data_IF_229483833585
#
_entry.id   IF_229483833585
#
_cell.length_a   1.000
_cell.length_b   1.000
_cell.length_c   1.000
_cell.angle_alpha   90.00
_cell.angle_beta   90.00
_cell.angle_gamma   90.00
#
_symmetry.space_group_name_H-M   'P 1'
#
loop_
_entity.id
_entity.type
_entity.pdbx_description
1 polymer ?
#
# COMPACT_ATOMS: atom_id res chain seq x y z
N UNK A 1 -5.49 -0.25 -1.35
CA UNK A 1 -4.79 -1.11 -1.05
C UNK A 1 -3.70 0.06 -0.03
N UNK A 2 -2.44 -0.18 0.03
CA UNK A 2 -1.12 -0.04 0.93
C UNK A 2 -0.77 1.39 0.12
N UNK A 3 -0.79 1.10 -1.04
CA UNK A 3 -0.45 2.34 -1.15
C UNK A 3 -1.51 3.64 -1.44
N UNK A 4 -2.09 3.62 -1.61
CA UNK A 4 -3.64 4.99 -1.90
C UNK A 4 -3.66 5.07 -0.28
N UNK A 5 -3.44 3.77 0.89
CA UNK A 5 -4.16 3.97 2.54
C UNK A 5 -3.16 5.06 3.02
N UNK A 6 -1.53 4.59 2.41
CA UNK A 6 -0.87 5.41 2.92
C UNK A 6 -0.18 6.44 2.55
N UNK A 7 -0.46 6.85 1.27
CA UNK A 7 -0.72 7.96 0.60
C UNK A 7 -2.06 8.75 1.35
N UNK A 8 -3.10 8.58 1.50
CA UNK A 8 -4.14 9.13 2.40
C UNK A 8 -3.90 9.31 3.63
N UNK A 9 -3.61 8.67 4.24
CA UNK A 9 -3.18 8.81 5.66
C UNK A 9 -2.13 9.91 6.00
N UNK A 10 -0.84 10.18 5.08
CA UNK A 10 0.16 11.05 5.20
C UNK A 10 -0.09 12.27 4.76
N UNK A 11 -0.96 12.36 3.53
CA UNK A 11 -1.81 13.47 3.15
C UNK A 11 -3.31 14.54 4.46
N UNK A 12 -3.37 12.95 5.10
CA UNK A 12 -4.78 13.51 5.93
C UNK A 12 -4.30 14.04 7.09
N UNK A 13 -3.10 13.27 7.65
CA UNK A 13 -1.95 13.62 8.70
C UNK A 13 -1.01 14.40 9.17
N UNK A 14 -0.67 14.82 7.31
CA UNK A 14 0.64 15.60 7.51
C UNK A 14 0.67 16.99 7.51
N UNK A 15 2.01 17.52 8.50
CA UNK A 15 1.80 19.06 8.42
C UNK A 15 1.81 19.89 7.53
N UNK A 16 2.52 19.11 6.51
CA UNK A 16 2.99 20.12 5.57
C UNK A 16 1.62 19.83 4.26
N UNK A 17 0.37 19.18 4.26
CA UNK A 17 -0.88 19.47 3.25
C UNK A 17 -2.11 19.72 4.34
N UNK A 18 -1.66 20.80 5.22
CA UNK A 18 -2.68 21.54 5.93
C UNK A 18 -3.39 22.70 5.22
N UNK A 19 -4.84 21.84 5.34
CA UNK A 19 -5.53 22.64 4.18
C UNK A 19 -6.44 21.45 3.19
N UNK A 20 -5.77 20.43 2.26
CA UNK A 20 -5.92 19.96 1.47
C UNK A 20 -7.50 18.79 1.99
N UNK A 21 -8.27 18.77 1.26
CA UNK A 21 -9.48 17.71 1.32
C UNK A 21 -8.84 16.51 0.93
N UNK A 22 -8.93 15.51 1.06
CA UNK A 22 -8.94 14.22 1.01
C UNK A 22 -10.03 13.11 0.85
N UNK A 23 -9.45 12.27 -0.38
CA UNK A 23 -10.89 11.34 -0.74
C UNK A 23 -10.36 10.57 -0.91
N UNK A 24 -10.18 9.32 -0.03
CA UNK A 24 -9.93 8.22 -0.47
C UNK A 24 -11.14 7.13 -1.05
N UNK A 25 -11.17 6.26 -2.62
CA UNK A 25 -11.87 5.49 -3.07
C UNK A 25 -11.12 4.40 -2.85
N UNK A 26 -11.86 3.14 -2.29
CA UNK A 26 -11.47 1.60 -2.35
C UNK A 26 -12.84 1.20 -2.24
N UNK A 27 -12.34 -0.47 -2.96
CA UNK A 27 -13.42 -0.94 -3.57
C UNK A 27 -13.93 -2.15 -2.52
N UNK A 28 -13.17 -2.76 -1.57
CA UNK A 28 -12.97 -3.55 -0.77
C UNK A 28 -12.07 -2.62 0.58
N UNK A 29 -12.98 -2.50 1.39
CA UNK A 29 -12.49 -2.54 3.50
C UNK A 29 -11.64 -3.49 3.58
N UNK A 30 -10.44 -3.21 4.06
CA UNK A 30 -9.46 -4.99 4.88
C UNK A 30 -10.42 -5.16 5.75
N UNK A 31 -9.67 -6.74 6.18
CA UNK A 31 -10.51 -7.41 7.50
C UNK A 31 -10.11 -6.21 8.24
N UNK A 32 -11.08 -6.12 9.48
CA UNK A 32 -10.37 -5.73 11.08
C UNK A 32 -9.19 -5.88 11.28
N UNK A 33 -8.51 -5.13 12.15
CA UNK A 33 -7.05 -5.52 12.41
C UNK A 33 -7.00 -6.43 13.80
N UNK A 34 -7.70 -6.67 14.35
CA UNK A 34 -8.34 -7.87 15.64
C UNK A 34 -8.33 -9.16 14.90
N UNK A 35 -9.20 -9.56 13.90
CA UNK A 35 -9.48 -10.55 12.65
C UNK A 35 -8.57 -11.14 11.92
N UNK A 36 -7.55 -9.29 11.74
CA UNK A 36 -6.38 -10.12 11.27
C UNK A 36 -4.88 -10.64 12.29
N UNK A 37 -5.25 -10.04 13.39
CA UNK A 37 -3.99 -10.44 14.11
C UNK A 37 -4.21 -11.85 14.77
N UNK A 38 -5.71 -12.21 15.08
CA UNK A 38 -6.00 -13.35 15.69
C UNK A 38 -5.79 -14.36 15.03
N UNK A 39 -5.03 -14.36 13.26
CA UNK A 39 -5.27 -15.71 12.64
C UNK A 39 -3.83 -16.45 13.02
N UNK A 40 -4.16 -17.53 13.01
CA UNK A 40 -3.52 -19.02 13.33
C UNK A 40 -2.36 -18.76 12.13
N UNK A 41 -2.49 -18.51 10.81
CA UNK A 41 -1.26 -19.06 9.79
C UNK A 41 -1.07 -17.43 9.00
N UNK A 42 0.11 -17.18 8.85
CA UNK A 42 0.46 -16.11 8.41
C UNK A 42 0.17 -15.98 7.20
N UNK A 43 0.08 -14.49 6.37
CA UNK A 43 -0.32 -14.23 5.41
C UNK A 43 0.31 -14.34 4.42
N UNK A 44 -0.29 -15.32 2.98
CA UNK A 44 0.67 -15.49 2.43
C UNK A 44 1.38 -14.55 1.30
N UNK A 45 0.93 -13.00 1.41
CA UNK A 45 1.61 -12.34 0.81
C UNK A 45 1.97 -11.41 2.07
N UNK A 46 3.37 -11.72 2.23
CA UNK A 46 4.21 -10.91 2.28
C UNK A 46 5.11 -9.78 1.72
N UNK A 47 5.74 -8.72 2.53
CA UNK A 47 6.69 -7.95 1.61
C UNK A 47 7.80 -7.43 2.43
N UNK A 48 9.24 -7.53 1.58
CA UNK A 48 10.09 -7.22 1.50
C UNK A 48 10.15 -6.06 1.80
N UNK A 49 10.11 -5.05 3.04
CA UNK A 49 10.35 -3.88 3.53
C UNK A 49 11.56 -3.13 3.54
N UNK A 50 12.20 -2.05 3.06
CA UNK A 50 13.39 -1.83 3.71
C UNK A 50 13.21 -0.92 4.77
N UNK A 51 14.51 -0.45 5.63
CA UNK A 51 14.47 0.42 6.64
C UNK A 51 13.78 1.60 6.63
N UNK A 52 13.81 2.07 5.60
CA UNK A 52 13.49 3.44 4.95
C UNK A 52 12.08 3.50 4.88
N UNK A 53 11.55 2.68 4.08
CA UNK A 53 10.34 2.69 3.98
C UNK A 53 9.08 1.85 5.38
N UNK A 54 10.25 1.28 6.00
CA UNK A 54 9.03 1.38 7.25
C UNK A 54 9.50 2.26 8.44
N UNK A 55 10.27 2.96 8.09
CA UNK A 55 10.37 4.49 8.62
C UNK A 55 9.59 5.69 8.73
N UNK A 56 8.89 5.28 7.01
CA UNK A 56 7.94 6.32 6.78
C UNK A 56 6.81 5.96 6.98
N UNK A 57 6.33 4.72 7.30
CA UNK A 57 5.21 4.06 7.36
C UNK A 57 4.78 4.01 8.78
N UNK A 58 5.85 3.73 9.44
CA UNK A 58 5.35 4.38 11.24
C UNK A 58 5.47 5.66 11.38
N UNK A 59 5.87 6.49 11.01
CA UNK A 59 5.67 8.25 10.98
C UNK A 59 4.01 8.35 10.64
N UNK A 60 3.46 7.46 9.57
CA UNK A 60 2.29 8.09 9.01
C UNK A 60 1.30 7.22 9.69
N UNK A 61 1.48 6.11 10.30
CA UNK A 61 0.83 4.75 10.71
C UNK A 61 1.55 4.38 12.26
N UNK A 62 0.94 5.34 13.20
CA UNK A 62 1.43 5.22 14.24
C UNK A 62 1.34 4.13 14.94
N UNK A 63 -0.04 2.96 14.72
CA UNK A 63 -0.68 1.33 14.81
C UNK A 63 0.57 0.70 14.79
N UNK A 64 1.50 0.92 13.53
CA UNK A 64 2.21 0.31 13.26
C UNK A 64 3.85 -0.20 14.49
N UNK A 65 3.50 0.18 15.23
CA UNK A 65 4.46 0.63 17.05
C UNK A 65 3.76 0.01 17.85
N UNK A 66 2.27 -0.16 17.65
CA UNK A 66 1.53 -1.25 18.34
C UNK A 66 2.26 -2.36 19.09
N UNK A 67 2.45 -3.12 19.99
CA UNK A 67 3.26 -4.47 20.30
C UNK A 67 2.59 -5.60 19.39
N UNK A 68 1.36 -5.63 19.48
CA UNK A 68 0.83 -7.03 18.57
C UNK A 68 0.74 -6.66 17.31
N UNK A 69 0.59 -5.60 16.53
CA UNK A 69 1.24 -4.92 14.93
C UNK A 69 2.79 -5.76 14.84
N UNK A 70 3.70 -4.64 15.30
CA UNK A 70 5.09 -4.58 15.29
C UNK A 70 5.47 -6.38 15.24
N UNK A 71 4.60 -7.25 16.43
CA UNK A 71 5.25 -8.29 16.19
C UNK A 71 4.77 -9.72 15.22
N UNK A 72 4.15 -8.93 14.11
CA UNK A 72 3.58 -9.07 12.83
C UNK A 72 4.87 -8.43 11.57
N UNK A 73 5.95 -8.22 12.12
CA UNK A 73 6.97 -7.38 11.21
C UNK A 73 8.22 -8.12 11.41
N UNK A 74 8.90 -8.75 11.13
CA UNK A 74 9.87 -9.75 11.53
C UNK A 74 10.96 -8.81 10.80
N UNK A 75 11.77 -8.50 11.83
CA UNK A 75 13.23 -7.64 11.42
C UNK A 75 14.45 -8.90 10.58
N UNK A 76 15.14 -8.82 9.64
CA UNK A 76 16.38 -9.61 9.40
C UNK A 76 17.31 -9.22 9.38
N UNK A 77 18.66 -9.38 9.71
CA UNK A 77 19.91 -8.93 9.29
C UNK A 77 20.89 -10.04 8.48
N UNK A 78 20.60 -10.93 8.16
CA UNK A 78 21.38 -11.56 6.95
C UNK A 78 20.77 -11.88 6.23
N UNK A 79 21.37 -11.93 4.83
CA UNK A 79 21.42 -11.77 3.72
C UNK A 79 22.12 -13.16 2.84
N UNK A 80 21.22 -13.92 2.39
CA UNK A 80 22.13 -15.01 1.43
C UNK A 80 21.24 -15.41 0.31
N UNK A 81 22.62 -15.15 -0.83
CA UNK A 81 22.00 -15.09 -2.18
C UNK A 81 23.11 -16.20 -2.89
N UNK A 82 22.32 -17.28 -3.33
CA UNK A 82 22.82 -18.03 -4.21
C UNK A 82 22.89 -18.46 -5.19
N UNK A 83 23.86 -19.19 -6.69
CA UNK A 83 22.79 -19.94 -7.54
C UNK A 83 22.89 -21.28 -7.50
N UNK A 84 21.72 -22.11 -7.86
CA UNK A 84 21.57 -23.52 -7.51
C UNK A 84 22.58 -24.38 -8.68
N UNK A 85 23.45 -23.67 -9.51
CA UNK A 85 23.92 -24.63 -10.38
C UNK A 85 25.19 -24.14 -10.29
N UNK A 86 25.91 -23.00 -9.19
CA UNK A 86 27.40 -22.91 -9.12
C UNK A 86 27.72 -22.96 -8.06
N UNK A 87 28.43 -22.70 -7.40
CA UNK A 87 29.14 -22.83 -5.85
C UNK A 87 29.23 -20.88 -5.40
N UNK A 88 28.95 -20.40 -6.46
CA UNK A 88 28.75 -18.46 -6.49
C UNK A 88 27.67 -18.74 -4.88
N UNK A 89 27.91 -17.60 -3.86
CA UNK A 89 27.18 -17.31 -2.98
C UNK A 89 27.86 -15.82 -2.49
N UNK A 90 26.65 -15.09 -2.11
CA UNK A 90 27.05 -13.75 -1.47
C UNK A 90 25.90 -14.05 -0.23
N UNK A 91 27.03 -14.32 0.64
CA UNK A 91 26.44 -13.38 2.35
C UNK A 91 26.75 -12.19 2.95
N UNK A 92 26.07 -12.00 3.99
CA UNK A 92 26.82 -10.21 4.44
C UNK A 92 25.73 -9.93 5.46
N UNK A 93 25.78 -9.38 6.77
CA UNK A 93 25.31 -9.52 7.62
C UNK A 93 25.01 -7.81 7.97
N UNK A 94 24.12 -7.10 8.63
CA UNK A 94 23.54 -6.12 8.90
C UNK A 94 25.02 -4.53 8.99
N UNK A 95 25.75 -5.81 10.35
CA UNK A 95 26.58 -4.76 10.46
C UNK A 95 28.14 -4.54 9.91
N UNK A 96 27.68 -5.21 8.26
CA UNK A 96 28.37 -5.22 7.51
C UNK A 96 28.52 -4.14 6.56
N UNK A 97 27.41 -3.47 6.51
CA UNK A 97 27.13 -2.52 5.91
C UNK A 97 27.34 -0.77 6.02
N UNK A 98 28.09 0.07 5.58
CA UNK A 98 28.15 1.06 5.25
C UNK A 98 26.95 1.82 6.59
N UNK A 99 28.29 2.45 7.09
CA UNK A 99 27.07 3.10 8.14
C UNK A 99 26.36 2.03 9.45
N UNK A 100 27.01 1.08 9.65
CA UNK A 100 26.69 -0.16 10.99
C UNK A 100 25.05 -0.08 11.02
N UNK A 101 24.87 -0.59 9.45
CA UNK A 101 23.08 -0.53 9.41
C UNK A 101 22.57 -1.84 11.03
N UNK A 102 21.61 -1.32 12.10
CA UNK A 102 21.46 -2.81 12.77
C UNK A 102 20.73 -3.66 12.15
N UNK A 103 20.23 -2.93 11.20
CA UNK A 103 19.30 -4.34 10.25
C UNK A 103 19.30 -4.09 8.93
N UNK A 104 18.96 -5.26 8.10
CA UNK A 104 18.67 -5.00 6.75
C UNK A 104 17.26 -4.94 6.29
N UNK A 105 15.86 -5.02 6.77
CA UNK A 105 14.73 -5.19 6.43
C UNK A 105 13.90 -5.57 7.29
N UNK A 106 12.68 -5.51 6.80
CA UNK A 106 11.62 -6.27 7.31
C UNK A 106 10.58 -7.44 6.76
N UNK A 107 10.81 -8.57 7.08
CA UNK A 107 9.08 -8.91 6.52
C UNK A 107 7.73 -8.90 6.78
N UNK A 108 6.93 -7.88 6.42
CA UNK A 108 5.72 -7.51 7.00
C UNK A 108 4.42 -8.68 5.99
N UNK A 109 3.51 -8.66 6.93
CA UNK A 109 2.36 -9.48 6.23
C UNK A 109 1.41 -8.54 5.51
N UNK A 110 1.01 -8.68 4.47
CA UNK A 110 -0.06 -7.78 3.52
C UNK A 110 -1.15 -7.02 4.32
N UNK A 111 -1.98 -8.40 5.09
CA UNK A 111 -3.19 -8.22 5.89
C UNK A 111 -2.96 -7.20 6.91
N UNK A 112 -2.08 -7.20 7.63
CA UNK A 112 -1.53 -6.45 8.92
C UNK A 112 -1.17 -5.14 8.63
N UNK A 113 -0.32 -4.49 7.77
CA UNK A 113 -0.22 -3.44 6.80
C UNK A 113 -1.49 -3.02 6.26
N UNK A 114 -2.61 -3.69 5.89
CA UNK A 114 -3.75 -2.81 5.15
C UNK A 114 -4.80 -2.39 6.18
N UNK A 115 -4.90 -3.22 7.50
CA UNK A 115 -5.97 -3.41 8.38
C UNK A 115 -5.38 -2.14 9.33
N UNK A 116 -3.63 -2.18 9.88
CA UNK A 116 -3.24 -0.91 10.66
C UNK A 116 -3.72 0.14 9.44
N UNK A 117 -3.23 0.24 8.59
CA UNK A 117 -3.58 1.77 7.57
C UNK A 117 -4.66 2.25 8.03
N UNK A 118 -5.66 1.61 7.80
CA UNK A 118 -7.49 1.54 7.80
C UNK A 118 -8.02 1.81 8.95
N UNK A 119 -7.45 0.92 10.08
CA UNK A 119 -7.67 2.15 11.47
C UNK A 119 -7.25 3.31 11.38
N UNK A 120 -5.62 3.96 10.73
CA UNK A 120 -5.31 4.80 10.95
C UNK A 120 -6.25 6.18 10.10
N UNK A 121 -6.71 5.69 9.18
CA UNK A 121 -7.50 5.89 8.38
C UNK A 121 -9.24 6.12 9.30
N UNK A 122 -8.90 5.82 9.43
CA UNK A 122 -10.79 5.82 10.46
C UNK A 122 -10.65 6.36 11.97
N UNK A 123 -9.35 6.17 12.30
CA UNK A 123 -8.85 7.50 13.71
C UNK A 123 -8.89 8.73 12.74
N UNK A 124 -8.29 9.43 11.82
CA UNK A 124 -8.10 10.56 10.97
C UNK A 124 -9.09 10.69 10.14
N UNK A 125 -10.01 10.26 9.84
CA UNK A 125 -11.91 10.36 9.35
C UNK A 125 -12.59 10.83 10.45
N UNK A 126 -12.72 10.18 11.57
CA UNK A 126 -13.45 10.78 12.70
C UNK A 126 -12.90 12.08 13.71
N UNK A 127 -12.12 12.82 13.52
CA UNK A 127 -11.66 13.92 13.95
C UNK A 127 -12.56 14.94 13.23
N UNK A 128 -13.30 15.33 13.47
CA UNK A 128 -14.35 16.62 12.96
C UNK A 128 -13.46 17.73 12.17
N UNK A 129 -12.36 18.44 12.51
CA UNK A 129 -11.42 19.16 11.54
C UNK A 129 -11.08 18.54 10.63
N UNK A 130 -10.58 17.35 10.68
CA UNK A 130 -9.74 16.57 9.18
C UNK A 130 -11.04 16.31 8.76
N UNK A 131 -9.98 16.62 6.98
CA UNK A 131 -10.11 16.95 5.82
C UNK A 131 -10.36 15.53 5.15
N UNK A 132 -10.29 14.29 5.55
CA UNK A 132 -10.55 13.06 5.27
C UNK A 132 -12.37 12.36 4.47
N UNK A 133 -12.05 12.36 3.53
CA UNK A 133 -13.32 11.29 3.60
C UNK A 133 -12.87 10.14 2.93
N UNK A 134 -13.74 9.28 3.68
CA UNK A 134 -13.27 7.37 3.26
C UNK A 134 -14.70 7.17 1.89
N UNK A 135 -14.37 6.86 0.68
CA UNK A 135 -15.53 6.18 -0.12
C UNK A 135 -15.29 5.09 -0.01
N UNK A 136 -16.33 4.01 0.42
CA UNK A 136 -16.17 2.72 1.10
C UNK A 136 -17.74 1.92 1.01
N UNK A 137 -18.00 0.95 0.33
CA UNK A 137 -17.21 0.24 -0.31
C UNK A 137 -17.30 0.83 -2.34
N UNK A 138 -16.63 1.79 -2.40
CA UNK A 138 -16.84 2.24 -3.83
C UNK A 138 -15.62 2.09 -5.11
N UNK A 139 -15.76 1.96 -6.13
CA UNK A 139 -15.11 1.49 -7.25
C UNK A 139 -15.50 2.85 -8.47
N UNK A 140 -14.15 3.34 -8.74
CA UNK A 140 -14.18 4.18 -10.04
C UNK A 140 -14.75 3.65 -11.31
N UNK A 141 -16.09 4.08 -11.78
CA UNK A 141 -16.78 4.00 -13.17
C UNK A 141 -16.14 4.96 -14.03
N UNK A 142 -15.80 6.02 -13.87
CA UNK A 142 -15.72 6.95 -15.00
C UNK A 142 -14.74 8.57 -14.18
N UNK A 143 -13.58 8.74 -15.05
CA UNK A 143 -13.02 9.89 -14.32
C UNK A 143 -12.90 10.90 -15.63
N UNK A 144 -13.64 12.12 -15.59
CA UNK A 144 -13.12 12.97 -16.96
C UNK A 144 -12.99 14.22 -16.11
N UNK A 145 -12.47 15.14 -17.10
CA UNK A 145 -12.18 16.52 -16.98
C UNK A 145 -13.21 17.46 -17.18
N UNK A 146 -13.65 18.37 -15.89
CA UNK A 146 -14.74 19.32 -16.57
C UNK A 146 -14.35 20.25 -17.26
N UNK A 147 -14.63 20.17 -18.79
CA UNK A 147 -13.97 21.51 -19.70
C UNK A 147 -14.12 22.56 -19.29
N UNK A 148 -13.62 23.63 -18.66
CA UNK A 148 -13.98 25.11 -18.11
C UNK A 148 -14.14 25.52 -19.85
N UNK A 149 -14.71 26.52 -19.85
CA UNK A 149 -14.79 27.28 -21.11
C UNK A 149 -13.35 27.71 -21.71
N UNK A 150 -13.32 28.26 -22.80
CA UNK A 150 -11.89 28.87 -23.69
C UNK A 150 -10.82 29.12 -22.62
N UNK A 151 -11.37 29.20 -22.00
CA UNK A 151 -10.48 30.33 -20.88
C UNK A 151 -9.93 29.50 -19.47
N UNK A 152 -9.89 28.50 -19.54
CA UNK A 152 -9.54 27.59 -18.34
C UNK A 152 -8.25 26.86 -18.47
N UNK A 153 -7.42 27.35 -18.10
CA UNK A 153 -6.05 26.37 -18.59
C UNK A 153 -6.31 24.50 -18.39
N UNK A 154 -6.25 23.48 -19.22
CA UNK A 154 -6.14 22.63 -19.33
C UNK A 154 -5.90 21.80 -17.60
N UNK A 155 -5.17 22.61 -17.15
CA UNK A 155 -4.22 21.32 -15.63
C UNK A 155 -4.83 22.13 -14.46
N UNK A 156 -6.07 23.46 -14.42
CA UNK A 156 -6.49 24.05 -13.66
C UNK A 156 -7.98 23.57 -13.81
N UNK A 157 -8.51 22.52 -14.44
CA UNK A 157 -9.90 22.15 -14.68
C UNK A 157 -9.72 21.01 -13.77
N UNK A 158 -11.03 20.93 -12.80
CA UNK A 158 -11.27 20.11 -12.23
C UNK A 158 -11.66 18.45 -12.63
N UNK A 159 -11.84 17.28 -12.01
CA UNK A 159 -12.04 16.43 -12.31
C UNK A 159 -13.16 16.12 -11.81
N UNK A 160 -13.54 15.25 -12.65
CA UNK A 160 -15.34 14.73 -12.04
C UNK A 160 -15.23 13.37 -11.96
N UNK A 161 -15.35 12.25 -10.83
CA UNK A 161 -14.91 10.89 -10.52
C UNK A 161 -16.75 10.63 -10.78
N UNK A 162 -16.81 9.58 -11.19
CA UNK A 162 -18.21 8.62 -11.10
C UNK A 162 -17.91 7.48 -10.20
N UNK A 163 -18.38 7.33 -9.20
CA UNK A 163 -18.38 6.27 -8.13
C UNK A 163 -19.23 5.41 -7.65
N UNK A 164 -19.15 4.31 -7.99
CA UNK A 164 -20.19 3.01 -8.06
C UNK A 164 -20.01 2.03 -6.95
N UNK A 165 -21.05 1.50 -6.48
CA UNK A 165 -20.30 0.48 -5.70
C UNK A 165 -20.20 -0.95 -6.31
N UNK A 166 -19.45 -1.96 -6.30
CA UNK A 166 -18.87 -2.72 -6.92
C UNK A 166 -19.85 -3.95 -6.79
N UNK A 167 -19.87 -4.39 -7.78
CA UNK A 167 -20.70 -5.90 -8.03
C UNK A 167 -22.18 -5.41 -8.38
N UNK A 168 -22.59 -4.59 -8.32
CA UNK A 168 -24.18 -3.99 -8.66
C UNK A 168 -24.24 -3.66 -10.01
N UNK A 169 -24.67 -4.23 -10.99
CA UNK A 169 -24.91 -3.46 -12.43
C UNK A 169 -26.10 -2.12 -11.86
N UNK A 170 -25.91 -1.26 -12.85
CA UNK A 170 -26.96 0.08 -11.88
C UNK A 170 -27.01 0.47 -10.92
N UNK A 171 -25.79 0.03 -10.40
CA UNK A 171 -25.73 0.80 -8.95
C UNK A 171 -25.83 2.55 -9.42
N UNK A 172 -26.62 3.52 -8.05
CA UNK A 172 -26.23 4.94 -7.44
C UNK A 172 -24.99 5.04 -7.90
N UNK A 173 -24.81 6.03 -8.99
CA UNK A 173 -23.27 6.49 -8.76
C UNK A 173 -23.86 8.03 -7.62
N UNK A 174 -22.25 8.02 -6.95
CA UNK A 174 -22.14 9.20 -6.26
C UNK A 174 -20.62 9.86 -7.29
N UNK A 175 -21.07 11.06 -7.30
CA UNK A 175 -20.09 11.88 -8.07
C UNK A 175 -19.27 12.58 -7.45
N UNK A 176 -18.08 12.77 -7.69
CA UNK A 176 -16.52 13.52 -6.77
C UNK A 176 -16.12 14.34 -7.71
N UNK A 177 -15.87 15.79 -6.71
CA UNK A 177 -14.82 16.81 -7.74
C UNK A 177 -13.79 16.76 -7.31
N UNK A 178 -12.73 16.35 -7.83
CA UNK A 178 -11.41 17.09 -7.31
C UNK A 178 -10.45 17.76 -8.25
N UNK A 179 -9.30 18.22 -7.57
CA UNK A 179 -8.19 18.96 -8.18
C UNK A 179 -7.06 18.26 -8.69
N UNK A 180 -6.71 16.71 -7.87
CA UNK A 180 -6.09 15.60 -8.13
C UNK A 180 -6.28 14.75 -7.90
N UNK A 181 -6.05 13.83 -8.93
CA UNK A 181 -6.00 12.26 -8.52
C UNK A 181 -4.47 11.30 -8.65
N UNK A 182 -5.01 11.21 -7.80
CA UNK A 182 -3.70 10.09 -7.62
C UNK A 182 -4.17 8.69 -7.23
N UNK A 183 -3.63 7.94 -8.63
CA UNK A 183 -3.65 6.56 -9.52
C UNK A 183 -2.75 5.81 -8.30
N UNK A 184 -3.54 5.54 -7.33
CA UNK A 184 -3.05 3.76 -6.51
C UNK A 184 -4.18 2.86 -6.82
N UNK A 185 -4.21 2.28 -7.58
CA UNK A 185 -5.31 1.24 -8.13
C UNK A 185 -4.59 0.35 -8.88
N UNK A 186 -3.42 0.23 -9.04
CA UNK A 186 -2.51 -1.30 -9.68
C UNK A 186 -2.69 -1.29 -10.61
N UNK A 187 -2.03 -2.09 -11.40
CA UNK A 187 -2.12 -3.02 -12.98
C UNK A 187 -2.96 -2.72 -13.45
N UNK A 188 -4.63 -3.23 -13.35
CA UNK A 188 -5.70 -2.66 -13.70
C UNK A 188 -6.23 -1.34 -13.74
N UNK A 189 -5.32 -0.71 -13.19
CA UNK A 189 -6.14 1.19 -13.37
C UNK A 189 -7.12 1.55 -13.84
N UNK A 190 -8.50 1.90 -13.37
CA UNK A 190 -9.57 2.31 -14.24
C UNK A 190 -9.17 4.07 -14.26
N UNK A 191 -8.35 4.18 -13.46
CA UNK A 191 -7.52 6.10 -13.97
C UNK A 191 -7.07 6.46 -14.79
N UNK A 192 -5.59 5.40 -15.04
CA UNK A 192 -4.96 5.13 -16.10
C UNK A 192 -6.03 4.97 -17.87
N UNK A 193 -7.01 4.08 -17.22
CA UNK A 193 -7.76 4.20 -18.45
C UNK A 193 -8.49 4.88 -18.96
N UNK A 194 -9.18 5.71 -18.03
CA UNK A 194 -10.01 6.75 -18.61
C UNK A 194 -9.53 7.93 -19.41
N UNK A 195 -7.57 8.04 -19.37
CA UNK A 195 -7.09 8.66 -19.69
C UNK A 195 -5.96 8.30 -21.12
N UNK A 196 -6.62 7.37 -21.44
CA UNK A 196 -6.33 6.31 -22.67
C UNK A 196 -4.77 6.27 -22.50
N UNK A 197 -4.31 6.20 -21.04
CA UNK A 197 -2.61 5.94 -20.79
C UNK A 197 -2.93 4.66 -20.88
N UNK A 198 -1.55 4.03 -22.02
CA UNK A 198 -1.55 2.88 -21.86
C UNK A 198 -0.71 1.83 -20.55
N UNK A 199 -0.03 1.09 -20.55
CA UNK A 199 0.54 0.21 -19.57
C UNK A 199 1.45 -0.26 -20.01
N UNK A 200 3.05 -0.46 -19.67
CA UNK A 200 4.26 -0.66 -20.03
C UNK A 200 4.01 -2.29 -19.56
N UNK A 201 4.51 -3.31 -19.86
CA UNK A 201 4.73 -4.73 -18.78
C UNK A 201 5.43 -5.70 -19.91
N UNK A 202 6.08 -6.59 -18.76
CA UNK A 202 6.61 -7.84 -20.01
C UNK A 202 6.20 -9.06 -18.64
N UNK A 203 5.44 -9.77 -19.86
CA UNK A 203 5.27 -11.80 -18.65
C UNK A 203 6.52 -11.72 -18.53
N UNK A 204 6.97 -12.24 -17.17
CA UNK A 204 7.75 -13.04 -17.18
C UNK A 204 7.66 -14.46 -17.61
N UNK A 205 8.50 -15.55 -18.42
CA UNK A 205 8.39 -16.56 -18.30
C UNK A 205 7.92 -17.90 -16.92
N UNK A 206 7.47 -17.12 -16.08
CA UNK A 206 7.79 -17.61 -14.47
C UNK A 206 6.72 -17.35 -13.92
N UNK A 207 6.53 -18.33 -12.97
CA UNK A 207 5.48 -18.16 -11.82
C UNK A 207 5.80 -18.39 -10.82
N UNK A 208 5.49 -17.45 -9.60
CA UNK A 208 6.18 -17.67 -8.79
C UNK A 208 4.75 -18.15 -7.44
N UNK A 209 5.36 -19.27 -6.61
CA UNK A 209 4.72 -20.33 -5.73
C UNK A 209 5.49 -19.68 -4.12
N UNK A 210 3.67 -19.21 -3.45
CA UNK A 210 4.23 -18.67 -2.17
C UNK A 210 3.62 -19.07 -1.11
N UNK A 211 4.34 -19.73 -0.16
CA UNK A 211 3.93 -20.14 0.94
C UNK A 211 4.77 -20.64 2.13
N UNK A 212 4.26 -20.61 3.40
CA UNK A 212 4.75 -20.73 4.59
C UNK A 212 5.41 -22.09 4.86
N UNK A 213 6.71 -22.38 5.14
CA UNK A 213 7.39 -24.01 5.49
C UNK A 213 8.03 -23.27 6.89
N UNK A 214 7.95 -24.17 7.99
CA UNK A 214 8.15 -24.87 9.00
C UNK A 214 9.56 -25.42 9.04
N UNK A 215 11.00 -24.59 9.02
CA UNK A 215 12.00 -25.21 8.79
C UNK A 215 12.17 -26.09 10.54
N UNK A 216 13.46 -27.05 10.14
CA UNK A 216 13.87 -27.90 10.99
C UNK A 216 14.90 -27.33 12.06
N UNK A 217 15.60 -26.30 11.62
CA UNK A 217 16.40 -25.08 11.75
C UNK A 217 15.79 -23.85 11.93
N UNK A 218 16.30 -22.71 13.10
CA UNK A 218 15.83 -21.73 13.02
C UNK A 218 16.48 -20.59 11.80
N UNK A 219 15.49 -20.03 11.37
CA UNK A 219 15.94 -19.05 10.18
C UNK A 219 16.51 -17.37 11.41
N UNK A 220 17.85 -17.04 10.85
CA UNK A 220 18.19 -15.74 11.54
C UNK A 220 18.31 -14.77 9.97
N UNK A 221 17.64 -15.24 9.48
CA UNK A 221 18.08 -14.18 7.87
C UNK A 221 16.62 -14.33 6.70
N UNK A 222 16.87 -13.23 5.51
CA UNK A 222 16.37 -13.94 4.37
C UNK A 222 17.48 -14.27 3.69
N UNK A 223 16.78 -15.76 2.86
CA UNK A 223 17.35 -16.61 1.71
C UNK A 223 16.98 -16.06 0.46
N UNK A 224 17.69 -15.83 -0.45
CA UNK A 224 17.25 -16.32 -2.36
C UNK A 224 17.98 -16.90 -2.66
N UNK A 225 17.28 -18.30 -3.68
CA UNK A 225 17.79 -18.78 -4.65
C UNK A 225 17.54 -18.47 -5.94
N UNK A 226 18.87 -18.37 -6.72
CA UNK A 226 18.09 -17.88 -8.41
C UNK A 226 18.69 -19.33 -9.25
#
# INVERSE_FOLDING_TARGET
>A
GIVGAAIAADLAGGAAATGLKVGLVEAVRPRPLDDVLGATKPDPRCYALAPSSMRHLKRICPELDDARVAARFHEYRHMHVWEATSRSALAFHADEMPGGAGMLGFIGENAVMQAALFERLDALSADPNAKLKLYLPRMLAGLERLSGGPEVPYHDAPMVAKLVEPGEAGAAAETVTARLVVAADGANSNVRRSFGLGGWGFGYSQRALVCSLRADAAADGAAMAT
#
